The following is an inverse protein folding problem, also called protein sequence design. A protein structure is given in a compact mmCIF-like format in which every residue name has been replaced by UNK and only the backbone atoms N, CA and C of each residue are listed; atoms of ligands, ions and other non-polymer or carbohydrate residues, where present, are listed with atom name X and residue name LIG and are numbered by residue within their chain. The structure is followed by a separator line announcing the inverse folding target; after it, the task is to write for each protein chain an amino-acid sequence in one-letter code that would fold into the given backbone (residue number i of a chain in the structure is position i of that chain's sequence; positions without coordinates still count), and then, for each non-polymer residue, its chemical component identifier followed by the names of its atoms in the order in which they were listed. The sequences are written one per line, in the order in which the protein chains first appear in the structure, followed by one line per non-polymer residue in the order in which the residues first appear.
data_IF_426643431099
#
_entry.id   IF_426643431099
#
_cell.length_a   1.000
_cell.length_b   1.000
_cell.length_c   1.000
_cell.angle_alpha   90.00
_cell.angle_beta   90.00
_cell.angle_gamma   90.00
#
_symmetry.space_group_name_H-M   'P 1'
#
loop_
_entity.id
_entity.type
_entity.pdbx_description
1 polymer ?
#
# COMPACT_ATOMS: atom_id res chain seq x y z
N UNK A 1 0.27 14.32 -7.13
CA UNK A 1 -0.38 12.47 -6.22
C UNK A 1 -1.63 12.60 -5.14
N UNK A 2 -2.79 12.18 -5.38
CA UNK A 2 -3.06 12.23 -3.73
C UNK A 2 -2.69 10.76 -2.88
N UNK A 3 -2.65 11.28 -1.20
CA UNK A 3 -2.33 10.14 -0.56
C UNK A 3 -3.27 9.51 0.73
N UNK A 4 -3.24 8.78 1.11
CA UNK A 4 -4.07 7.77 2.58
C UNK A 4 -2.50 7.70 3.68
N UNK A 5 -2.75 8.73 4.38
CA UNK A 5 -2.52 8.56 5.84
C UNK A 5 -3.07 8.05 6.95
N UNK A 6 -2.52 7.21 7.90
CA UNK A 6 -3.43 6.79 9.36
C UNK A 6 -2.13 7.10 10.37
N UNK A 7 -3.13 7.25 11.51
CA UNK A 7 -2.68 7.17 12.46
C UNK A 7 -2.10 6.09 13.26
N UNK A 8 -1.00 5.81 13.63
CA UNK A 8 -0.92 4.36 14.48
C UNK A 8 -1.55 3.68 15.25
N UNK A 9 -3.15 4.48 16.22
CA UNK A 9 -4.19 4.29 16.38
C UNK A 9 -5.51 3.64 15.80
N UNK A 10 -5.08 3.19 13.78
CA UNK A 10 -5.83 3.12 13.33
C UNK A 10 -6.94 3.43 13.46
N UNK A 11 -7.40 4.58 13.87
CA UNK A 11 -8.91 5.65 13.96
C UNK A 11 -9.17 6.57 12.58
N UNK A 12 -7.76 7.00 12.23
CA UNK A 12 -8.62 8.16 11.30
C UNK A 12 -7.72 8.07 10.22
N UNK A 13 -7.80 8.46 8.69
CA UNK A 13 -7.49 8.45 7.86
C UNK A 13 -7.52 9.82 6.92
N UNK A 14 -6.08 10.23 7.12
CA UNK A 14 -5.97 11.53 6.23
C UNK A 14 -5.94 11.43 5.04
N UNK A 15 -6.87 12.39 4.25
CA UNK A 15 -6.85 11.84 2.80
C UNK A 15 -6.09 13.60 2.35
N UNK A 16 -4.85 13.56 1.24
CA UNK A 16 -4.93 15.21 0.72
C UNK A 16 -4.04 14.22 -0.39
N UNK A 17 -3.52 16.08 -1.06
CA UNK A 17 -2.02 15.63 -2.13
C UNK A 17 -1.00 15.96 -2.01
N UNK A 18 0.16 15.52 -2.79
CA UNK A 18 1.32 16.21 -2.65
C UNK A 18 2.19 15.89 -3.78
N UNK A 19 3.22 16.59 -3.90
CA UNK A 19 4.29 15.83 -5.05
C UNK A 19 5.24 14.94 -4.40
N UNK A 20 5.66 15.43 -3.47
CA UNK A 20 6.46 14.21 -2.46
C UNK A 20 5.88 14.17 -1.31
N UNK A 21 5.46 12.85 -1.41
CA UNK A 21 4.56 11.96 -0.02
C UNK A 21 5.37 11.72 1.08
N UNK A 22 6.39 11.54 0.72
CA UNK A 22 7.46 11.13 1.85
C UNK A 22 8.05 12.44 3.13
N UNK A 23 8.24 13.52 1.85
CA UNK A 23 8.45 14.80 2.66
C UNK A 23 7.05 15.58 3.55
N UNK A 24 6.64 14.94 2.99
CA UNK A 24 4.97 15.61 3.25
C UNK A 24 4.46 15.07 4.13
N UNK A 25 4.90 13.81 4.82
CA UNK A 25 4.73 12.76 5.84
C UNK A 25 5.34 13.01 6.75
N UNK A 26 6.55 13.13 6.76
CA UNK A 26 7.30 14.05 7.92
C UNK A 26 7.48 15.45 8.00
N UNK A 27 6.96 16.59 7.17
CA UNK A 27 6.43 18.17 7.96
C UNK A 27 4.79 17.57 8.17
N UNK A 28 4.21 17.01 8.10
CA UNK A 28 2.68 16.76 9.31
C UNK A 28 3.12 16.05 10.35
N UNK A 29 4.03 15.01 10.57
CA UNK A 29 4.53 14.61 11.75
C UNK A 29 5.25 15.70 13.03
N UNK A 30 5.84 16.23 12.54
CA UNK A 30 6.31 17.53 13.34
C UNK A 30 4.82 18.11 14.11
N UNK A 31 4.01 18.11 13.68
CA UNK A 31 3.33 18.57 14.79
C UNK A 31 1.83 17.28 14.58
N UNK A 32 2.35 16.06 14.52
CA UNK A 32 1.70 14.99 15.08
C UNK A 32 2.38 14.20 16.26
N UNK A 33 1.43 13.80 17.51
CA UNK A 33 1.92 13.24 18.42
C UNK A 33 1.97 11.39 17.88
N UNK A 34 1.13 11.62 17.15
CA UNK A 34 1.09 9.93 16.63
C UNK A 34 1.57 9.54 15.31
N UNK A 35 2.16 8.80 15.12
CA UNK A 35 3.10 8.61 13.92
C UNK A 35 2.51 8.04 12.55
N UNK A 36 2.74 8.82 11.48
CA UNK A 36 1.99 9.12 10.54
C UNK A 36 2.25 7.44 9.63
N UNK A 37 1.72 7.05 9.50
CA UNK A 37 1.74 5.86 8.07
C UNK A 37 1.07 6.03 7.02
N UNK A 38 1.85 5.27 5.86
CA UNK A 38 1.31 5.51 4.84
C UNK A 38 0.51 4.28 4.28
N UNK A 39 -0.66 4.88 3.73
CA UNK A 39 -1.49 3.59 3.64
C UNK A 39 -1.46 3.33 2.01
N UNK A 40 -1.56 4.43 1.61
CA UNK A 40 -1.27 4.44 -0.11
C UNK A 40 -1.60 5.72 -1.16
N UNK A 41 -1.44 5.78 -1.89
CA UNK A 41 -1.53 6.66 -3.15
C UNK A 41 -1.58 6.38 -4.61
N UNK A 42 -2.55 7.73 -4.88
CA UNK A 42 -2.68 7.49 -6.26
C UNK A 42 -1.55 8.28 -7.17
N UNK A 43 -1.18 7.84 -8.08
CA UNK A 43 -0.47 9.25 -9.16
C UNK A 43 -1.20 9.34 -10.26
N UNK A 44 -1.51 10.79 -10.30
CA UNK A 44 -2.43 11.45 -11.86
C UNK A 44 -1.42 12.72 -11.92
N UNK A 45 -2.30 13.25 -12.83
CA UNK A 45 -1.53 14.61 -13.25
C UNK A 45 -2.62 15.73 -13.13
N UNK A 46 -3.95 15.53 -12.46
CA UNK A 46 -4.84 16.18 -11.76
C UNK A 46 -5.24 15.70 -10.46
N UNK A 47 -4.26 15.96 -9.36
CA UNK A 47 -4.03 15.99 -8.16
C UNK A 47 -5.38 16.57 -7.78
N UNK A 48 -5.86 17.90 -7.61
CA UNK A 48 -6.91 18.49 -7.16
C UNK A 48 -8.25 17.67 -7.48
N UNK A 49 -8.22 17.60 -8.50
CA UNK A 49 -9.77 17.07 -8.87
C UNK A 49 -9.33 15.62 -8.18
N UNK A 50 -8.82 14.99 -8.47
CA UNK A 50 -9.10 13.88 -7.54
C UNK A 50 -9.22 13.80 -6.07
N UNK A 51 -8.54 14.31 -5.50
CA UNK A 51 -8.88 15.25 -4.27
C UNK A 51 -10.10 15.18 -3.40
N UNK A 52 -10.57 15.86 -4.77
CA UNK A 52 -11.88 16.70 -4.24
C UNK A 52 -13.13 15.29 -4.16
N UNK A 53 -12.57 14.55 -5.10
CA UNK A 53 -13.68 13.43 -5.62
C UNK A 53 -13.57 12.67 -4.52
N UNK A 54 -12.36 12.21 -4.20
CA UNK A 54 -12.10 10.96 -2.65
C UNK A 54 -12.73 11.64 -1.80
N UNK A 55 -12.80 13.00 -1.08
CA UNK A 55 -13.10 13.87 -0.04
C UNK A 55 -14.96 13.93 -0.34
N UNK A 56 -15.19 14.13 -1.42
CA UNK A 56 -16.97 13.51 -1.40
C UNK A 56 -17.25 12.13 -1.58
N UNK A 57 -16.73 11.11 -2.00
CA UNK A 57 -16.62 9.44 -1.97
C UNK A 57 -16.69 9.30 -0.32
N UNK A 58 -15.84 10.18 0.55
CA UNK A 58 -16.15 9.76 1.53
C UNK A 58 -16.57 10.66 3.22
N UNK A 59 -17.25 11.66 2.03
CA UNK A 59 -17.93 12.83 3.09
C UNK A 59 -18.95 12.60 4.41
N UNK A 60 -19.51 11.90 3.90
CA UNK A 60 -20.27 10.65 5.35
C UNK A 60 -19.44 10.14 6.41
N UNK A 61 -18.08 10.00 6.36
CA UNK A 61 -17.62 9.63 6.85
C UNK A 61 -16.53 10.68 7.88
N UNK A 62 -16.75 11.94 7.39
CA UNK A 62 -15.43 13.05 7.35
C UNK A 62 -15.81 13.51 8.49
N UNK A 63 -14.31 13.50 9.79
CA UNK A 63 -14.51 13.93 10.89
C UNK A 63 -14.13 15.23 10.31
N UNK A 64 -13.00 15.92 11.53
CA UNK A 64 -12.54 17.25 11.05
C UNK A 64 -11.42 17.28 9.84
N UNK A 65 -11.56 18.61 9.08
CA UNK A 65 -10.98 19.01 8.28
C UNK A 65 -10.89 17.64 6.90
N UNK A 66 -9.52 17.30 7.22
CA UNK A 66 -9.45 16.58 5.55
C UNK A 66 -9.17 14.80 6.56
N UNK A 67 -9.48 14.62 8.00
CA UNK A 67 -9.36 13.32 8.64
C UNK A 67 -10.56 12.92 8.37
N UNK A 68 -10.40 11.68 8.61
CA UNK A 68 -12.29 10.82 8.25
C UNK A 68 -11.94 9.59 8.94
N UNK A 69 -12.84 8.90 9.66
CA UNK A 69 -13.10 7.85 10.52
C UNK A 69 -13.42 6.70 9.41
N UNK A 70 -12.03 6.39 8.78
CA UNK A 70 -12.24 5.59 7.76
C UNK A 70 -11.37 4.06 8.00
N UNK A 71 -12.21 3.15 8.12
CA UNK A 71 -11.17 1.44 8.14
C UNK A 71 -10.20 1.44 6.77
N UNK A 72 -8.80 1.25 6.88
CA UNK A 72 -8.01 1.01 6.03
C UNK A 72 -8.35 0.59 4.46
N UNK A 73 -9.50 -0.87 5.02
CA UNK A 73 -9.48 -1.92 3.70
C UNK A 73 -10.18 -1.20 2.96
N UNK A 74 -11.57 0.12 3.30
CA UNK A 74 -12.09 0.87 2.60
C UNK A 74 -11.61 1.60 1.12
N UNK A 75 -9.89 1.73 1.06
CA UNK A 75 -9.30 2.66 0.69
C UNK A 75 -9.04 1.65 -0.88
N UNK A 76 -8.99 0.16 -0.18
CA UNK A 76 -8.15 -0.62 -0.93
C UNK A 76 -9.27 -0.71 -2.37
N UNK A 77 -10.08 -0.92 -2.28
CA UNK A 77 -11.10 -0.73 -4.21
C UNK A 77 -10.58 0.69 -4.61
N UNK A 78 -10.70 1.81 -3.84
CA UNK A 78 -10.38 2.97 -4.73
C UNK A 78 -9.05 2.85 -5.32
N UNK A 79 -7.92 2.40 -4.31
CA UNK A 79 -7.04 2.20 -5.14
C UNK A 79 -6.37 1.27 -6.49
N UNK A 80 -7.09 -0.17 -5.89
CA UNK A 80 -7.55 -0.91 -7.22
C UNK A 80 -7.81 -0.74 -8.50
N UNK A 81 -8.43 0.17 -8.25
CA UNK A 81 -9.26 0.72 -9.68
C UNK A 81 -8.35 1.91 -10.41
N UNK A 82 -7.28 2.42 -9.75
CA UNK A 82 -6.60 3.19 -10.43
C UNK A 82 -5.29 2.06 -11.08
N UNK A 83 -5.08 0.89 -10.51
CA UNK A 83 -4.13 0.01 -11.17
C UNK A 83 -2.82 0.34 -11.44
N UNK A 84 -2.17 0.68 -12.33
CA UNK A 84 -0.65 0.58 -12.21
C UNK A 84 -0.33 2.24 -11.83
N UNK A 85 -1.47 3.14 -11.95
CA UNK A 85 -1.36 4.15 -10.91
C UNK A 85 -1.98 4.18 -9.16
N UNK A 86 -2.12 3.15 -9.06
CA UNK A 86 -2.25 2.83 -7.38
C UNK A 86 -1.58 2.27 -6.65
N UNK A 87 -1.16 2.48 -5.62
CA UNK A 87 -0.78 2.04 -4.62
C UNK A 87 -0.69 1.83 -3.19
N UNK A 88 -0.11 0.59 -2.51
CA UNK A 88 -0.03 0.48 -0.79
C UNK A 88 1.16 1.05 -0.65
N UNK A 89 1.24 1.51 0.72
CA UNK A 89 2.30 1.57 1.42
C UNK A 89 3.17 0.49 1.90
N UNK A 90 4.19 -0.10 0.96
CA UNK A 90 4.47 -1.07 1.99
C UNK A 90 4.95 -1.25 3.16
N UNK A 91 4.99 -2.47 4.09
CA UNK A 91 5.86 -2.47 4.83
C UNK A 91 7.60 -2.78 4.18
N UNK A 92 8.14 -2.08 5.19
CA UNK A 92 10.22 -2.58 4.89
C UNK A 92 10.54 -3.68 4.88
N UNK A 93 9.28 -4.46 5.73
CA UNK A 93 9.95 -6.17 5.49
C UNK A 93 9.18 -6.91 5.44
N UNK A 94 8.54 -6.56 4.24
CA UNK A 94 7.63 -7.65 3.37
C UNK A 94 8.39 -8.90 2.95
N UNK A 95 7.81 -9.80 3.22
CA UNK A 95 8.47 -11.35 3.73
C UNK A 95 9.08 -11.93 4.68
N UNK A 96 8.97 -11.09 5.35
CA UNK A 96 9.94 -11.12 6.64
C UNK A 96 8.79 -12.40 7.15
N UNK A 97 9.53 -14.07 7.89
CA UNK A 97 8.73 -14.75 8.29
C UNK A 97 8.41 -14.71 9.83
N UNK A 98 6.67 -14.52 10.27
CA UNK A 98 6.62 -14.00 11.36
C UNK A 98 6.19 -15.37 11.94
N UNK A 99 5.62 -16.30 11.89
CA UNK A 99 5.35 -17.82 12.11
C UNK A 99 5.27 -18.84 11.61
N UNK A 100 5.11 -19.53 12.21
CA UNK A 100 4.76 -20.82 11.37
C UNK A 100 3.43 -21.60 11.90
N UNK A 101 2.61 -22.02 10.77
CA UNK A 101 1.01 -22.78 10.89
C UNK A 101 1.10 -23.79 11.99
N UNK A 102 0.25 -24.16 12.11
CA UNK A 102 0.11 -25.63 12.66
C UNK A 102 0.62 -26.63 12.12
N UNK A 103 1.03 -26.92 11.07
CA UNK A 103 1.21 -27.74 10.10
C UNK A 103 3.01 -27.32 9.53
N UNK A 104 3.70 -26.46 10.07
CA UNK A 104 4.76 -25.76 10.29
C UNK A 104 5.06 -25.23 8.88
N UNK A 105 3.87 -24.72 8.55
CA UNK A 105 4.22 -23.86 7.20
C UNK A 105 4.62 -22.32 7.47
N UNK A 106 5.73 -21.80 7.17
CA UNK A 106 5.56 -20.27 7.20
C UNK A 106 4.51 -19.48 7.17
N UNK A 107 4.59 -18.60 8.16
CA UNK A 107 3.64 -17.19 8.03
C UNK A 107 4.37 -15.98 7.18
N UNK A 108 4.25 -15.46 6.02
CA UNK A 108 5.33 -14.16 5.85
C UNK A 108 4.01 -12.47 6.36
N UNK A 109 4.84 -11.61 6.23
CA UNK A 109 4.37 -10.58 6.68
C UNK A 109 3.86 -10.15 5.21
N UNK A 110 2.57 -9.82 4.96
CA UNK A 110 2.14 -9.27 4.12
C UNK A 110 2.83 -7.87 3.78
N UNK A 111 2.47 -7.74 2.45
CA UNK A 111 3.13 -6.05 1.59
C UNK A 111 2.26 -5.18 1.93
N UNK A 112 0.77 -5.20 2.90
CA UNK A 112 -0.06 -4.00 3.46
C UNK A 112 -0.17 -4.36 4.55
N UNK A 113 0.04 -3.93 5.82
CA UNK A 113 -0.36 -3.95 7.13
C UNK A 113 -1.86 -4.18 7.41
N UNK A 114 -2.38 -3.57 6.62
CA UNK A 114 -4.06 -3.58 6.80
C UNK A 114 -5.20 -4.73 5.77
N UNK A 115 -4.34 -5.71 5.09
CA UNK A 115 -5.06 -6.63 4.21
C UNK A 115 -4.11 -7.73 3.80
N UNK A 116 -4.59 -8.86 3.50
CA UNK A 116 -3.83 -9.40 2.77
C UNK A 116 -3.90 -9.04 1.23
N UNK A 117 -2.48 -9.42 0.67
CA UNK A 117 -2.34 -8.76 -0.45
C UNK A 117 -1.53 -9.89 -1.99
N UNK A 118 -2.39 -10.63 -2.35
CA UNK A 118 -1.30 -11.33 -3.40
C UNK A 118 -0.48 -10.44 -4.34
N UNK A 119 0.73 -11.23 -4.82
CA UNK A 119 1.73 -10.62 -5.45
C UNK A 119 1.23 -10.35 -7.00
N UNK A 120 0.35 -11.17 -7.28
CA UNK A 120 -0.59 -10.53 -8.72
C UNK A 120 -1.17 -9.64 -8.45
N UNK A 121 -1.78 -8.87 -7.28
CA UNK A 121 -3.13 -7.86 -7.15
C UNK A 121 -1.77 -6.70 -6.30
N UNK A 122 -0.78 -6.90 -5.87
CA UNK A 122 0.03 -5.78 -5.74
C UNK A 122 1.59 -6.57 -5.90
N UNK A 123 2.32 -5.21 -6.56
CA UNK A 123 3.59 -5.77 -6.57
C UNK A 123 4.45 -5.18 -4.87
N UNK A 124 5.16 -6.14 -4.44
CA UNK A 124 5.32 -6.49 -2.92
C UNK A 124 6.52 -5.35 -3.00
N UNK A 125 7.26 -5.29 -4.22
CA UNK A 125 8.61 -4.34 -3.69
C UNK A 125 8.03 -2.44 -3.91
N UNK A 126 7.18 -2.20 -4.70
CA UNK A 126 6.93 -1.12 -4.97
C UNK A 126 5.02 -0.51 -4.58
N UNK A 127 4.39 -1.22 -4.30
CA UNK A 127 2.85 -1.33 -3.87
C UNK A 127 1.95 -1.22 -4.96
N UNK A 128 2.42 -1.34 -5.90
CA UNK A 128 1.80 -0.93 -7.36
C UNK A 128 0.86 -1.68 -7.71
N UNK A 129 -0.59 -1.74 -7.50
CA UNK A 129 -1.71 -2.52 -7.98
C UNK A 129 -1.64 -3.07 -9.77
N UNK A 130 -1.10 -2.80 -10.21
CA UNK A 130 -0.03 -3.60 -11.64
C UNK A 130 0.27 -5.31 -11.27
N UNK A 131 0.25 -5.30 -9.71
CA UNK A 131 1.08 -6.51 -9.75
C UNK A 131 2.07 -7.10 -10.32
N UNK A 132 2.98 -8.14 -10.19
CA UNK A 132 3.93 -8.94 -10.45
C UNK A 132 3.39 -9.77 -11.80
N UNK A 133 3.85 -9.50 -12.94
CA UNK A 133 3.08 -10.52 -14.44
C UNK A 133 4.58 -11.57 -14.54
N UNK A 134 3.74 -13.04 -14.79
CA UNK A 134 4.68 -13.60 -15.38
C UNK A 134 5.17 -13.25 -16.79
N UNK A 135 6.78 -13.50 -16.91
CA UNK A 135 7.39 -13.86 -18.38
C UNK A 135 7.43 -14.80 -18.70
N UNK A 136 7.18 -15.88 -20.16
CA UNK A 136 7.69 -17.01 -20.49
C UNK A 136 9.04 -16.83 -20.64
N UNK A 137 9.18 -15.96 -21.76
CA UNK A 137 10.70 -15.63 -22.14
C UNK A 137 11.69 -15.93 -21.16
N UNK A 138 11.99 -15.37 -20.19
CA UNK A 138 12.65 -15.53 -18.75
C UNK A 138 12.24 -16.64 -17.52
N UNK A 139 10.61 -17.06 -17.89
CA UNK A 139 10.54 -17.72 -16.34
C UNK A 139 10.40 -16.66 -15.05
N UNK A 140 10.17 -15.55 -15.20
CA UNK A 140 10.60 -14.63 -14.28
C UNK A 140 9.25 -13.97 -14.25
N UNK A 141 8.59 -13.12 -12.73
CA UNK A 141 7.86 -12.34 -12.43
C UNK A 141 8.77 -10.75 -12.80
N UNK A 142 7.79 -9.94 -13.36
CA UNK A 142 8.22 -8.38 -14.15
C UNK A 142 7.11 -7.53 -13.26
N UNK A 143 7.67 -6.80 -12.64
CA UNK A 143 6.52 -5.53 -11.91
C UNK A 143 6.88 -4.43 -13.78
N UNK A 144 5.67 -3.75 -14.15
CA UNK A 144 6.07 -3.20 -14.77
C UNK A 144 6.28 -1.34 -14.32
N UNK A 145 6.22 -1.40 -13.36
CA UNK A 145 6.10 0.07 -12.13
C UNK A 145 7.37 0.39 -11.61
N UNK A 146 8.19 -0.91 -11.23
CA UNK A 146 9.38 -1.12 -10.59
C UNK A 146 10.33 -1.42 -11.25
N UNK A 147 10.53 -2.21 -12.42
CA UNK A 147 10.94 -2.63 -13.49
C UNK A 147 12.03 -4.38 -12.79
N UNK A 148 11.38 -4.41 -10.90
CA UNK A 148 11.93 -5.37 -10.87
C UNK A 148 11.65 -6.63 -11.05
N UNK A 149 12.58 -7.74 -11.02
CA UNK A 149 12.52 -9.12 -12.11
C UNK A 149 12.57 -9.88 -10.32
N UNK A 150 11.89 -11.15 -10.80
CA UNK A 150 12.20 -11.93 -9.31
C UNK A 150 11.56 -13.67 -9.96
N UNK A 151 11.69 -14.99 -9.40
CA UNK A 151 11.38 -15.82 -9.85
C UNK A 151 10.70 -16.70 -8.03
N UNK A 152 10.72 -15.46 -7.20
CA UNK A 152 10.48 -15.91 -6.14
C UNK A 152 10.65 -17.48 -5.00
N UNK A 153 11.63 -17.85 -5.50
CA UNK A 153 12.08 -19.02 -4.95
C UNK A 153 12.33 -19.22 -3.83
N UNK A 154 13.15 -17.86 -3.17
CA UNK A 154 13.41 -17.40 -2.29
C UNK A 154 12.08 -17.78 -0.79
N UNK A 155 10.75 -17.60 -1.52
CA UNK A 155 9.36 -18.13 -1.09
C UNK A 155 9.68 -20.08 -0.68
N UNK A 156 10.17 -20.53 -1.37
CA UNK A 156 10.12 -22.08 -1.19
C UNK A 156 11.62 -22.52 -0.72
N UNK A 157 12.46 -21.58 -0.60
CA UNK A 157 13.69 -22.13 0.27
C UNK A 157 13.54 -22.37 1.71
N UNK A 158 12.52 -22.04 2.63
CA UNK A 158 13.27 -21.83 3.65
C UNK A 158 11.96 -23.02 4.67
N UNK A 159 11.69 -23.94 3.75
CA UNK A 159 10.58 -25.23 4.12
C UNK A 159 11.73 -26.18 4.54
N UNK A 160 13.18 -26.22 4.85
CA UNK A 160 13.87 -26.79 4.84
C UNK A 160 15.36 -27.04 5.95
N UNK A 161 14.75 -26.20 7.17
CA UNK A 161 15.76 -25.89 8.32
C UNK A 161 14.67 -25.66 9.81
#
# INVERSE_FOLDING_TARGET
MAYFFIEDSNETVKIGRAKNIEHRRKGLQTGNLRKLLLLGWIRTDDDVRLEKEIHRHFSHLRGSGEWFALDPAYILPTLKSFGIDGFVGTTEDSFEVTSNDQDGVPEYLGVWSWGDLEWDECCPFCGSFCGMHFQDASSMYHCLNCDTLTTFDFLSHQEEE
#
